data_IF_496352838849
#
_entry.id   IF_496352838849
#
_cell.length_a   1.000
_cell.length_b   1.000
_cell.length_c   1.000
_cell.angle_alpha   90.00
_cell.angle_beta   90.00
_cell.angle_gamma   90.00
#
_symmetry.space_group_name_H-M   'P 1'
#
loop_
_entity.id
_entity.type
_entity.pdbx_description
1 polymer ?
#
# COMPACT_ATOMS: atom_id res chain seq x y z
N UNK A 1 -21.62 -64.67 -15.06
CA UNK A 1 -21.21 -63.39 -15.52
C UNK A 1 -22.23 -62.52 -14.78
N UNK A 2 -20.41 -61.93 -13.74
CA UNK A 2 -20.87 -60.77 -12.63
C UNK A 2 -21.06 -59.44 -13.22
N UNK A 3 -21.59 -58.53 -13.00
CA UNK A 3 -21.29 -57.15 -12.73
C UNK A 3 -21.42 -56.36 -11.85
N UNK A 4 -20.43 -55.96 -11.19
CA UNK A 4 -20.07 -55.01 -10.26
C UNK A 4 -20.62 -53.76 -10.63
N UNK A 5 -21.12 -53.67 -9.20
CA UNK A 5 -21.51 -51.53 -9.55
C UNK A 5 -20.77 -51.15 -8.84
N UNK A 6 -19.54 -50.32 -9.54
CA UNK A 6 -18.81 -49.64 -8.22
C UNK A 6 -19.44 -47.81 -8.39
N UNK A 7 -20.16 -47.91 -6.93
CA UNK A 7 -20.71 -46.76 -6.89
C UNK A 7 -19.90 -45.47 -6.62
N UNK A 8 -18.79 -44.77 -7.12
CA UNK A 8 -18.47 -43.87 -6.93
C UNK A 8 -18.87 -42.39 -6.26
N UNK A 9 -18.74 -42.52 -5.52
CA UNK A 9 -19.10 -41.15 -4.57
C UNK A 9 -18.16 -40.04 -5.00
N UNK A 10 -18.64 -39.03 -5.38
CA UNK A 10 -18.09 -37.50 -6.10
C UNK A 10 -18.55 -36.58 -4.79
N UNK A 11 -17.59 -36.55 -3.90
CA UNK A 11 -17.76 -35.05 -3.05
C UNK A 11 -16.87 -34.21 -3.24
N UNK A 12 -17.55 -33.39 -4.13
CA UNK A 12 -17.56 -32.13 -4.52
C UNK A 12 -16.18 -30.70 -3.65
N UNK A 13 -14.92 -30.96 -3.97
CA UNK A 13 -14.55 -30.22 -3.29
C UNK A 13 -15.04 -28.69 -4.08
N UNK A 14 -15.49 -28.14 -3.14
CA UNK A 14 -15.67 -26.18 -3.55
C UNK A 14 -14.12 -25.68 -3.33
N UNK A 15 -13.45 -25.57 -3.87
CA UNK A 15 -12.26 -24.51 -4.32
C UNK A 15 -12.94 -23.62 -4.39
N UNK A 16 -12.49 -22.88 -3.34
CA UNK A 16 -12.63 -21.21 -2.80
C UNK A 16 -11.61 -20.73 -4.01
N UNK A 17 -11.87 -20.30 -4.75
CA UNK A 17 -10.68 -19.56 -5.72
C UNK A 17 -10.77 -18.09 -4.85
N UNK A 18 -9.78 -18.21 -3.94
CA UNK A 18 -9.28 -17.10 -3.56
C UNK A 18 -9.05 -16.41 -5.28
N UNK A 19 -9.60 -15.48 -5.23
CA UNK A 19 -9.84 -14.67 -6.38
C UNK A 19 -8.52 -13.66 -5.59
N UNK A 20 -7.00 -13.64 -6.86
CA UNK A 20 -6.30 -13.20 -6.80
C UNK A 20 -6.51 -12.14 -7.65
N UNK A 21 -6.29 -10.76 -6.73
CA UNK A 21 -6.35 -9.47 -7.89
C UNK A 21 -6.24 -9.59 -9.41
N UNK A 22 -6.78 -9.49 -10.09
CA UNK A 22 -6.65 -9.53 -11.55
C UNK A 22 -6.04 -8.26 -11.87
N UNK A 23 -4.80 -7.79 -11.88
CA UNK A 23 -4.43 -6.85 -12.03
C UNK A 23 -5.03 -6.19 -13.34
N UNK A 24 -5.55 -5.24 -13.39
CA UNK A 24 -6.06 -4.79 -14.44
C UNK A 24 -4.92 -3.72 -15.40
N UNK A 25 -4.87 -3.53 -16.32
CA UNK A 25 -3.88 -3.06 -17.15
C UNK A 25 -4.00 -1.56 -16.91
N UNK A 26 -4.29 -1.00 -16.38
CA UNK A 26 -4.50 0.21 -15.02
C UNK A 26 -3.56 -0.40 -14.22
N UNK A 27 -2.39 -0.23 -13.39
CA UNK A 27 -1.92 0.15 -11.97
C UNK A 27 -2.62 1.16 -11.12
N UNK A 28 -2.94 2.12 -11.31
CA UNK A 28 -3.55 3.02 -10.47
C UNK A 28 -5.10 3.45 -11.13
N UNK A 29 -5.94 2.16 -11.18
CA UNK A 29 -7.10 2.24 -11.40
C UNK A 29 -8.21 3.31 -10.53
N UNK A 30 -9.01 3.59 -10.87
CA UNK A 30 -9.54 4.47 -10.62
C UNK A 30 -10.82 4.21 -9.30
N UNK A 31 -10.83 2.47 -9.01
CA UNK A 31 -11.14 2.28 -7.67
C UNK A 31 -10.74 0.95 -7.24
N UNK A 32 -10.28 0.56 -5.50
CA UNK A 32 -9.68 -0.46 -5.63
C UNK A 32 -10.59 -1.39 -3.81
N UNK A 33 -10.22 -2.71 -3.54
CA UNK A 33 -11.40 -2.90 -2.93
C UNK A 33 -10.23 -3.12 -1.34
N UNK A 34 -10.39 -3.06 -0.59
CA UNK A 34 -10.06 -3.18 1.15
C UNK A 34 -10.73 -3.33 2.15
N UNK A 35 -10.37 -4.73 2.83
CA UNK A 35 -11.26 -5.14 3.61
C UNK A 35 -13.20 -5.82 3.43
N UNK A 36 -13.07 -5.64 2.10
CA UNK A 36 -14.44 -5.66 1.18
C UNK A 36 -15.30 -4.29 0.97
N UNK A 37 -14.42 -3.20 1.05
CA UNK A 37 -15.69 -1.88 0.62
C UNK A 37 -14.43 -1.05 -0.60
N UNK A 38 -15.12 -1.46 -1.51
CA UNK A 38 -14.59 -0.57 -2.81
C UNK A 38 -14.44 0.80 -2.11
N UNK A 39 -13.29 1.23 -2.72
CA UNK A 39 -12.49 2.86 -2.17
C UNK A 39 -12.43 3.40 -3.81
N UNK A 40 -12.90 4.69 -3.86
CA UNK A 40 -12.56 5.29 -4.96
C UNK A 40 -11.25 6.22 -4.73
N UNK A 41 -10.33 6.40 -6.17
CA UNK A 41 -9.37 7.04 -5.94
C UNK A 41 -9.70 8.69 -5.73
N UNK A 42 -8.98 9.31 -4.37
CA UNK A 42 -9.05 10.74 -4.39
C UNK A 42 -8.51 11.60 -5.11
N UNK A 43 -6.90 11.29 -5.90
CA UNK A 43 -6.11 11.80 -6.54
C UNK A 43 -4.83 10.72 -6.61
N UNK A 44 -3.92 11.49 -7.77
CA UNK A 44 -2.85 10.83 -8.16
C UNK A 44 -1.11 11.88 -8.85
N UNK A 45 -0.59 11.53 -8.37
CA UNK A 45 0.60 12.17 -8.65
C UNK A 45 1.94 11.31 -8.77
N UNK A 46 2.63 12.48 -9.63
CA UNK A 46 4.19 11.70 -9.87
C UNK A 46 5.25 12.31 -8.97
N UNK A 47 5.63 11.38 -7.75
CA UNK A 47 7.05 12.30 -6.81
C UNK A 47 8.33 12.20 -8.04
N UNK A 48 8.71 13.38 -7.82
CA UNK A 48 9.99 13.79 -8.76
C UNK A 48 11.05 14.48 -7.56
N UNK A 49 12.76 13.70 -8.05
CA UNK A 49 13.65 14.28 -8.02
C UNK A 49 14.55 15.01 -8.48
N UNK A 50 14.98 16.57 -8.84
CA UNK A 50 15.28 17.23 -9.81
C UNK A 50 14.12 16.89 -10.68
N UNK A 51 15.13 15.61 -11.71
CA UNK A 51 14.73 15.89 -13.35
C UNK A 51 13.81 14.66 -13.06
N UNK A 52 13.81 13.13 -12.29
CA UNK A 52 13.90 11.94 -11.98
C UNK A 52 12.59 12.03 -11.56
N UNK A 53 11.67 11.07 -12.25
CA UNK A 53 10.33 10.49 -11.48
C UNK A 53 10.66 9.19 -11.18
N UNK A 54 10.68 9.07 -9.77
CA UNK A 54 10.30 7.96 -9.27
C UNK A 54 9.83 7.13 -9.11
N UNK A 55 8.47 7.70 -8.42
CA UNK A 55 7.09 6.75 -8.50
C UNK A 55 5.80 7.13 -9.04
N UNK A 56 4.87 7.13 -9.46
CA UNK A 56 3.25 7.51 -8.75
C UNK A 56 3.00 6.95 -7.92
N UNK A 57 2.39 8.15 -7.27
CA UNK A 57 1.15 7.71 -6.15
C UNK A 57 -0.14 7.83 -6.01
N UNK A 58 -0.95 7.14 -5.95
CA UNK A 58 -2.15 7.55 -5.52
C UNK A 58 -3.03 6.98 -3.75
N UNK A 59 -3.75 8.32 -3.88
CA UNK A 59 -4.52 7.65 -2.39
C UNK A 59 -6.38 7.59 -2.47
N UNK A 60 -6.43 6.96 -2.06
CA UNK A 60 -8.00 5.97 -1.89
C UNK A 60 -8.18 5.99 -0.85
N UNK A 61 -10.11 6.63 -0.66
CA UNK A 61 -10.64 6.78 0.46
C UNK A 61 -12.01 7.15 0.03
N UNK A 62 -12.75 7.22 1.15
CA UNK A 62 -14.32 7.48 1.19
C UNK A 62 -14.72 9.12 0.59
N UNK A 63 -12.78 10.28 1.33
CA UNK A 63 -12.59 11.29 1.16
C UNK A 63 -11.11 11.20 1.65
N UNK A 64 -11.14 12.76 1.59
CA UNK A 64 -9.91 13.34 1.68
C UNK A 64 -9.14 13.50 2.93
N UNK A 65 -10.03 13.01 3.57
CA UNK A 65 -9.80 12.64 5.43
C UNK A 65 -9.10 11.34 6.03
N UNK A 66 -7.62 11.89 5.56
CA UNK A 66 -6.65 10.42 5.92
C UNK A 66 -6.23 9.94 6.97
N UNK A 67 -6.63 10.84 8.56
CA UNK A 67 -6.93 10.91 10.16
C UNK A 67 -7.96 10.38 10.63
N UNK A 68 -9.40 9.83 8.93
CA UNK A 68 -10.52 9.28 9.64
C UNK A 68 -9.93 7.33 10.04
N UNK A 69 -10.93 7.15 11.06
CA UNK A 69 -10.94 5.62 11.50
C UNK A 69 -11.62 4.75 10.44
N UNK A 70 -11.23 5.18 8.97
CA UNK A 70 -11.87 4.30 7.33
C UNK A 70 -11.39 3.81 6.89
N UNK A 71 -11.50 2.82 6.50
CA UNK A 71 -10.56 2.02 5.33
C UNK A 71 -9.83 3.37 4.06
N UNK A 72 -8.40 2.67 3.94
CA UNK A 72 -7.90 3.68 3.02
C UNK A 72 -6.93 3.14 2.42
N UNK A 73 -6.39 3.79 1.50
CA UNK A 73 -5.03 3.16 0.92
C UNK A 73 -3.91 4.54 0.03
N UNK A 74 -2.77 4.15 0.22
CA UNK A 74 -1.96 4.79 -0.47
C UNK A 74 -1.12 3.35 -1.44
N UNK A 75 -1.27 3.69 -2.44
CA UNK A 75 -0.10 2.83 -3.80
C UNK A 75 0.66 3.61 -4.13
N UNK A 76 1.72 2.97 -4.40
CA UNK A 76 3.03 3.41 -5.41
C UNK A 76 3.30 2.52 -6.28
N UNK A 77 3.52 2.78 -7.34
CA UNK A 77 3.97 2.50 -8.46
C UNK A 77 5.38 3.14 -9.21
N UNK A 78 6.01 2.06 -8.87
CA UNK A 78 7.66 2.28 -9.17
C UNK A 78 7.74 2.64 -10.22
N UNK A 79 8.06 3.81 -11.05
CA UNK A 79 8.19 4.20 -12.30
C UNK A 79 10.12 4.19 -12.50
N UNK A 80 10.88 3.96 -12.12
CA UNK A 80 12.31 3.93 -12.43
C UNK A 80 12.99 3.22 -11.58
N UNK A 81 13.90 2.47 -11.99
CA UNK A 81 15.38 1.79 -11.59
C UNK A 81 16.38 2.20 -10.83
N UNK A 82 16.07 3.60 -10.22
CA UNK A 82 17.00 3.84 -9.46
C UNK A 82 16.21 4.34 -7.93
N UNK A 83 15.13 3.88 -7.49
CA UNK A 83 13.98 3.09 -6.54
C UNK A 83 14.94 2.06 -6.58
N UNK A 84 15.71 1.52 -5.50
CA UNK A 84 16.14 0.69 -5.27
C UNK A 84 15.60 0.35 -3.13
N UNK A 85 15.74 -0.63 -2.81
CA UNK A 85 15.25 -1.12 -1.84
C UNK A 85 15.59 -0.25 -0.56
N UNK A 86 17.08 0.06 -0.56
CA UNK A 86 17.47 0.60 0.08
C UNK A 86 17.08 2.29 -0.03
N UNK A 87 17.38 2.70 -1.02
CA UNK A 87 17.06 4.03 -0.82
C UNK A 87 15.38 4.14 -0.35
N UNK A 88 14.36 2.90 -0.95
CA UNK A 88 12.95 3.03 -0.46
C UNK A 88 12.82 3.06 1.36
N UNK A 89 14.37 2.33 2.21
CA UNK A 89 13.92 2.37 3.22
C UNK A 89 14.74 3.71 3.96
N UNK A 90 15.68 4.13 3.14
CA UNK A 90 16.24 5.85 3.46
C UNK A 90 15.32 6.66 3.45
N UNK A 91 14.71 6.66 2.38
CA UNK A 91 13.25 8.12 1.90
C UNK A 91 12.42 7.40 2.76
N UNK A 92 12.04 6.44 3.37
CA UNK A 92 10.94 6.05 4.56
C UNK A 92 11.44 6.32 6.10
N UNK A 93 12.79 6.57 6.15
CA UNK A 93 13.20 6.58 7.12
C UNK A 93 13.06 8.61 7.25
N UNK A 94 13.93 8.83 6.49
CA UNK A 94 13.59 10.13 6.13
C UNK A 94 12.15 10.76 6.46
N UNK A 95 11.46 10.17 5.45
CA UNK A 95 9.92 10.70 5.73
C UNK A 95 9.17 10.27 6.87
N UNK A 96 9.44 9.63 7.65
CA UNK A 96 9.20 9.50 9.63
C UNK A 96 9.62 10.86 9.90
N UNK A 97 11.09 10.82 10.06
CA UNK A 97 11.95 11.85 10.64
C UNK A 97 11.56 13.46 10.55
N UNK A 98 11.49 13.25 9.19
CA UNK A 98 10.53 14.60 8.75
C UNK A 98 8.74 15.60 9.10
N UNK A 99 8.25 14.48 9.35
CA UNK A 99 6.69 14.39 9.98
C UNK A 99 6.77 14.04 11.28
N UNK A 100 7.67 13.69 11.89
CA UNK A 100 7.88 13.86 13.63
C UNK A 100 8.74 14.59 13.91
N UNK A 101 9.15 15.45 13.26
CA UNK A 101 10.52 16.51 13.99
C UNK A 101 11.32 15.97 14.58
N UNK A 102 12.03 14.42 13.59
CA UNK A 102 12.62 13.41 14.58
C UNK A 102 12.32 12.89 15.77
N UNK A 103 10.99 12.96 16.47
CA UNK A 103 10.86 12.41 17.64
C UNK A 103 9.67 10.93 16.62
N UNK A 104 10.54 10.05 16.59
CA UNK A 104 10.22 8.63 16.53
C UNK A 104 10.75 7.40 17.32
N UNK A 105 10.22 7.82 18.61
CA UNK A 105 10.89 6.61 19.62
C UNK A 105 9.29 6.05 19.95
N UNK A 106 8.36 6.82 19.65
CA UNK A 106 7.09 6.11 20.17
C UNK A 106 7.03 5.21 19.38
N UNK A 107 6.84 5.49 18.20
CA UNK A 107 7.13 4.07 16.71
C UNK A 107 7.85 3.80 16.25
N UNK A 108 8.82 3.57 16.90
CA UNK A 108 10.47 2.92 16.60
C UNK A 108 9.86 1.55 16.25
N UNK A 109 9.50 0.73 16.87
CA UNK A 109 9.02 -0.59 16.67
C UNK A 109 8.30 -1.25 15.30
N UNK A 110 7.35 -0.08 14.92
CA UNK A 110 6.75 -0.19 14.30
C UNK A 110 7.28 0.13 12.51
N UNK A 111 8.65 1.09 12.72
CA UNK A 111 9.34 2.05 11.25
C UNK A 111 10.27 0.60 11.29
N UNK A 112 10.53 -0.02 12.41
CA UNK A 112 11.66 -1.12 11.83
C UNK A 112 10.67 -1.96 11.22
N UNK A 113 9.52 -2.80 12.19
CA UNK A 113 8.58 -3.76 11.11
C UNK A 113 8.72 -3.06 10.00
N UNK A 114 8.24 -1.97 9.26
CA UNK A 114 8.05 -1.75 7.95
C UNK A 114 9.29 -1.48 7.05
N UNK A 115 10.16 -1.25 7.43
CA UNK A 115 11.84 -0.88 6.92
C UNK A 115 12.58 -2.47 6.59
N UNK A 116 12.16 -3.33 7.42
CA UNK A 116 12.72 -4.97 7.59
C UNK A 116 11.65 -5.20 6.22
N UNK A 117 10.21 -5.00 6.05
CA UNK A 117 9.33 -6.00 5.08
C UNK A 117 9.73 -5.02 3.93
N UNK A 118 10.28 -4.01 3.82
CA UNK A 118 10.43 -3.07 2.68
C UNK A 118 11.78 -3.40 2.18
N UNK A 119 12.62 -4.39 2.78
CA UNK A 119 13.89 -5.11 1.95
C UNK A 119 14.18 -5.84 1.07
N UNK A 120 13.17 -5.95 0.41
CA UNK A 120 13.28 -6.99 -0.88
C UNK A 120 13.03 -6.09 -1.65
N UNK A 121 13.45 -6.87 -2.91
CA UNK A 121 14.13 -5.99 -4.05
C UNK A 121 12.38 -5.45 -4.67
N UNK A 122 13.09 -4.26 -4.91
CA UNK A 122 12.27 -3.59 -5.94
C UNK A 122 12.35 -3.08 -7.67
N UNK A 123 11.27 -3.41 -8.50
CA UNK A 123 12.00 -2.96 -9.79
C UNK A 123 10.93 -2.16 -10.40
N UNK A 124 11.26 -1.39 -11.33
CA UNK A 124 10.29 -0.71 -12.31
C UNK A 124 8.83 -2.00 -12.39
N UNK A 125 8.10 -0.84 -12.52
CA UNK A 125 6.71 -1.51 -12.59
C UNK A 125 6.14 -2.31 -11.42
N UNK A 126 6.78 -2.13 -10.03
CA UNK A 126 6.35 -2.82 -9.15
C UNK A 126 5.31 -1.95 -8.49
N UNK A 127 4.69 -2.67 -7.54
CA UNK A 127 3.10 -1.90 -6.88
C UNK A 127 3.70 -2.34 -5.28
N UNK A 128 3.84 -1.29 -4.69
CA UNK A 128 3.66 -1.15 -2.79
C UNK A 128 1.91 -0.49 -2.58
N UNK A 129 1.68 -0.92 -1.90
CA UNK A 129 0.44 -0.97 -0.95
C UNK A 129 0.47 -0.89 0.45
N UNK A 130 -0.37 0.29 0.69
CA UNK A 130 -0.07 0.48 2.27
C UNK A 130 -1.74 0.78 2.89
N UNK A 131 -2.60 -0.47 2.85
CA UNK A 131 -3.91 -0.27 3.14
C UNK A 131 -4.47 -0.31 4.62
N UNK A 132 -5.07 0.36 4.74
CA UNK A 132 -5.62 0.55 6.34
C UNK A 132 -6.80 0.14 6.60
N UNK A 133 -7.39 -0.97 7.18
CA UNK A 133 -8.22 -1.18 8.09
C UNK A 133 -8.24 -2.06 8.81
N UNK A 134 -9.20 -2.54 9.76
CA UNK A 134 -9.49 -2.72 11.34
C UNK A 134 -8.06 -2.98 12.31
N UNK A 135 -7.66 -1.18 12.43
CA UNK A 135 -6.82 -0.55 13.18
C UNK A 135 -5.14 -0.90 12.56
N UNK A 136 -5.25 -1.20 11.91
CA UNK A 136 -4.11 -2.01 11.27
C UNK A 136 -3.78 -1.52 9.15
N UNK A 137 -2.48 -0.94 9.16
CA UNK A 137 -1.99 -1.18 7.54
C UNK A 137 -1.38 -2.51 7.08
N UNK A 138 -2.06 -3.16 6.39
CA UNK A 138 -1.41 -4.53 5.36
C UNK A 138 -0.18 -3.61 4.77
N UNK A 139 0.63 -4.03 4.33
CA UNK A 139 1.83 -3.60 3.49
C UNK A 139 2.20 -4.53 2.44
N UNK A 140 2.02 -4.59 1.50
CA UNK A 140 1.73 -5.31 0.16
C UNK A 140 2.59 -5.02 -0.86
N UNK A 141 3.59 -6.09 -1.60
CA UNK A 141 4.02 -6.06 -2.88
C UNK A 141 3.57 -6.74 -3.80
N UNK A 142 3.49 -5.72 -5.13
CA UNK A 142 2.46 -6.75 -6.34
C UNK A 142 1.56 -8.06 -5.49
N UNK A 143 0.72 -7.29 -4.86
CA UNK A 143 -0.59 -7.67 -3.84
C UNK A 143 0.13 -8.67 -2.99
N UNK A 144 1.24 -9.06 -3.04
CA UNK A 144 1.41 -9.84 -1.98
C UNK A 144 2.04 -9.47 -0.08
N UNK A 145 1.19 -10.00 0.33
CA UNK A 145 1.78 -9.33 2.00
C UNK A 145 2.73 -9.36 2.18
N UNK A 146 3.28 -8.58 2.89
CA UNK A 146 4.29 -8.59 3.18
C UNK A 146 4.62 -8.36 4.94
N UNK A 147 4.31 -7.32 5.24
CA UNK A 147 3.76 -7.23 7.01
C UNK A 147 2.48 -6.56 7.23
N UNK A 148 2.00 -6.38 8.76
CA UNK A 148 0.77 -6.23 9.13
C UNK A 148 1.45 -5.18 10.38
N UNK A 149 1.34 -3.75 10.17
CA UNK A 149 1.36 -2.89 11.63
C UNK A 149 0.13 -2.42 11.72
N UNK A 150 -0.26 -2.37 13.07
CA UNK A 150 -1.19 -1.99 14.09
C UNK A 150 -0.84 -0.75 14.47
N UNK A 151 -2.08 -0.19 14.76
CA UNK A 151 -2.10 1.19 15.18
C UNK A 151 -2.56 2.06 14.56
N UNK A 152 -3.74 3.02 14.79
CA UNK A 152 -4.49 4.05 14.11
C UNK A 152 -3.10 5.03 14.61
N UNK A 153 -2.37 5.56 15.72
CA UNK A 153 -1.72 6.22 15.62
C UNK A 153 -0.59 6.41 14.68
N UNK A 154 0.04 5.18 14.65
CA UNK A 154 1.08 4.35 13.75
C UNK A 154 0.61 5.01 12.28
N UNK A 155 -0.53 4.61 12.01
CA UNK A 155 -1.11 5.20 10.83
C UNK A 155 -1.02 6.19 10.17
N UNK A 156 -1.52 7.34 11.03
CA UNK A 156 -1.87 8.62 10.83
C UNK A 156 -0.45 9.57 10.76
N UNK A 157 0.70 9.44 11.30
CA UNK A 157 2.23 9.32 11.05
C UNK A 157 3.05 9.05 9.45
N UNK A 158 1.93 7.78 9.63
CA UNK A 158 3.09 7.03 8.44
C UNK A 158 2.20 7.77 7.14
N UNK A 159 0.65 7.93 7.05
CA UNK A 159 0.26 8.45 5.83
C UNK A 159 0.10 10.15 5.86
N UNK A 160 0.88 10.97 6.88
CA UNK A 160 1.05 12.11 6.72
C UNK A 160 2.41 12.26 5.93
N UNK A 161 3.45 11.46 5.49
CA UNK A 161 4.57 11.38 5.21
C UNK A 161 3.83 11.81 3.33
N UNK A 162 3.01 11.06 2.94
CA UNK A 162 2.10 12.29 1.60
C UNK A 162 1.49 13.03 2.13
N UNK A 163 0.28 12.45 3.38
CA UNK A 163 -0.63 13.72 2.95
C UNK A 163 -1.20 14.78 3.95
N UNK A 164 0.32 15.22 4.69
CA UNK A 164 0.38 15.73 5.62
C UNK A 164 0.81 16.96 5.44
N UNK A 165 0.88 18.12 6.33
CA UNK A 165 1.46 19.36 5.61
C UNK A 165 2.57 19.33 5.45
N UNK A 166 3.69 18.90 6.52
CA UNK A 166 4.78 18.57 6.20
C UNK A 166 4.86 17.29 5.02
N UNK A 167 4.22 17.45 4.35
CA UNK A 167 4.56 16.16 3.10
C UNK A 167 5.84 16.04 2.80
N UNK A 168 6.53 14.82 2.39
CA UNK A 168 7.62 15.05 1.71
C UNK A 168 7.96 16.03 0.26
N UNK A 169 6.72 16.14 -0.49
CA UNK A 169 6.62 16.57 -1.69
C UNK A 169 5.03 17.07 -1.44
N UNK A 170 4.78 18.52 -1.64
CA UNK A 170 3.90 19.54 -1.51
C UNK A 170 2.78 19.38 -3.09
N UNK A 171 3.59 19.36 -3.72
CA UNK A 171 2.90 19.12 -5.01
C UNK A 171 2.37 17.78 -4.95
N UNK A 172 3.62 16.97 -5.20
CA UNK A 172 2.94 15.34 -4.68
C UNK A 172 1.21 15.10 -3.64
N UNK A 173 1.46 15.71 -2.47
CA UNK A 173 0.07 15.87 -1.61
C UNK A 173 -1.06 16.50 -2.40
N UNK A 174 -0.76 17.71 -2.95
CA UNK A 174 -1.98 18.63 -3.89
C UNK A 174 -2.62 17.19 -4.47
N UNK A 175 -2.18 17.12 -5.98
CA UNK A 175 -2.19 15.74 -6.73
C UNK A 175 -2.86 14.74 -5.90
N UNK A 176 -2.13 13.92 -4.76
CA UNK A 176 -3.22 13.01 -4.03
C UNK A 176 -4.28 13.09 -3.28
N UNK A 177 -4.29 14.31 -3.01
CA UNK A 177 -5.89 14.96 -2.13
C UNK A 177 -6.59 15.90 -2.95
N UNK A 178 -6.37 15.99 -4.84
CA UNK A 178 -7.38 16.75 -5.36
C UNK A 178 -7.60 18.16 -5.27
N UNK A 179 -6.78 18.76 -4.51
CA UNK A 179 -6.16 20.31 -4.34
C UNK A 179 -5.81 21.29 -5.19
#
# INVERSE_FOLDING_TARGET
MIKKINSILLAGLLALAAASPTWAADKLPDTLTVAGQQLSKIGDGTRKKLFLKLYKAAYYGKDSNYTSDQPMLIRLVITSGFVTSEKLNSATTDGFNKVTNDNTAAIAPEIKQLLDALSAPVNEDDTLDFAYSDQAIVVSQNGKALTTIKGKAFKDIFFSIWLGKDSIDDNLREDMLDL
#
